data_IF_794249213902
#
_entry.id   IF_794249213902
#
_cell.length_a   1.000
_cell.length_b   1.000
_cell.length_c   1.000
_cell.angle_alpha   90.00
_cell.angle_beta   90.00
_cell.angle_gamma   90.00
#
_symmetry.space_group_name_H-M   'P 1'
#
loop_
_entity.id
_entity.type
_entity.pdbx_description
1 polymer ?
#
# COMPACT_ATOMS: atom_id res chain seq x y z
N UNK A 1 13.62 -0.46 -16.91
CA UNK A 1 14.28 0.26 -16.29
C UNK A 1 12.60 0.67 -15.19
N UNK A 2 13.79 1.54 -13.96
CA UNK A 2 12.14 1.93 -13.01
C UNK A 2 12.11 3.56 -13.39
N UNK A 3 10.74 3.92 -13.04
CA UNK A 3 10.61 4.96 -13.80
C UNK A 3 10.65 5.85 -12.54
N UNK A 4 10.75 6.94 -13.20
CA UNK A 4 11.26 8.13 -12.00
C UNK A 4 9.74 8.81 -11.44
N UNK A 5 9.32 9.60 -10.22
CA UNK A 5 8.42 9.96 -9.93
C UNK A 5 7.82 11.31 -10.52
N UNK A 6 8.87 11.98 -11.90
CA UNK A 6 8.59 13.11 -12.40
C UNK A 6 7.66 12.44 -13.74
N UNK A 7 8.07 11.37 -14.11
CA UNK A 7 7.50 11.00 -14.81
C UNK A 7 6.45 10.06 -15.08
N UNK A 8 5.14 10.45 -13.79
CA UNK A 8 4.03 9.94 -13.23
C UNK A 8 2.77 10.45 -14.16
N UNK A 9 2.08 10.22 -14.49
CA UNK A 9 0.90 10.87 -15.67
C UNK A 9 0.04 11.04 -14.64
N UNK A 10 -0.46 12.31 -13.29
CA UNK A 10 -1.60 12.10 -13.28
C UNK A 10 -2.98 12.91 -13.11
N UNK A 11 -2.53 13.32 -14.77
CA UNK A 11 -3.53 14.31 -15.35
C UNK A 11 -5.35 13.49 -15.76
N UNK A 12 -5.87 14.01 -14.81
CA UNK A 12 -7.19 13.34 -14.86
C UNK A 12 -7.02 11.84 -13.88
N UNK A 13 -6.48 11.91 -12.75
CA UNK A 13 -6.27 11.07 -11.97
C UNK A 13 -6.79 11.27 -10.37
N UNK A 14 -7.79 11.02 -9.75
CA UNK A 14 -8.27 10.72 -8.84
C UNK A 14 -8.34 9.91 -7.31
N UNK A 15 -7.59 9.16 -8.00
CA UNK A 15 -7.39 7.51 -6.87
C UNK A 15 -6.08 7.38 -7.75
N UNK A 16 -5.04 7.40 -6.54
CA UNK A 16 -3.77 6.50 -6.46
C UNK A 16 -3.67 5.52 -5.45
N UNK A 17 -3.62 4.08 -5.57
CA UNK A 17 -3.12 3.06 -4.72
C UNK A 17 -1.50 3.41 -4.41
N UNK A 18 -0.67 2.78 -3.42
CA UNK A 18 0.70 3.31 -2.83
C UNK A 18 1.13 2.16 -2.08
N UNK A 19 2.31 1.36 -2.25
CA UNK A 19 2.48 0.29 -1.27
C UNK A 19 3.93 0.31 -1.01
N UNK A 20 4.44 0.11 0.25
CA UNK A 20 5.76 0.84 0.42
C UNK A 20 6.72 -0.89 0.51
N UNK A 21 7.71 -0.95 0.27
CA UNK A 21 8.37 -1.98 0.38
C UNK A 21 9.29 -1.63 1.76
N UNK A 22 9.89 -2.02 2.39
CA UNK A 22 10.26 -1.64 3.83
C UNK A 22 11.44 -2.55 4.18
N UNK A 23 12.67 -2.23 4.65
CA UNK A 23 13.19 -2.94 6.10
C UNK A 23 13.01 -2.53 7.26
N UNK A 24 12.53 -3.49 8.01
CA UNK A 24 11.79 -3.40 9.51
C UNK A 24 12.15 -4.70 10.56
N UNK A 25 13.19 -4.52 10.91
CA UNK A 25 13.81 -5.30 11.48
C UNK A 25 13.27 -5.96 12.70
N UNK A 26 12.42 -5.33 13.45
CA UNK A 26 12.10 -5.46 14.62
C UNK A 26 10.58 -5.44 15.10
N UNK A 27 9.84 -5.33 13.61
CA UNK A 27 8.37 -5.46 13.76
C UNK A 27 7.68 -6.59 14.69
N UNK A 28 8.08 -7.37 14.38
CA UNK A 28 7.52 -8.93 14.99
C UNK A 28 7.31 -8.90 16.46
N UNK A 29 8.73 -7.99 16.24
CA UNK A 29 8.79 -8.05 18.40
C UNK A 29 8.66 -7.21 18.77
N UNK A 30 9.11 -5.65 18.39
CA UNK A 30 8.91 -4.29 19.13
C UNK A 30 7.97 -3.42 18.48
N UNK A 31 7.22 -3.94 17.40
CA UNK A 31 6.17 -3.18 16.85
C UNK A 31 6.80 -2.72 15.27
N UNK A 32 5.98 -0.73 15.57
CA UNK A 32 6.26 -0.29 14.01
C UNK A 32 7.41 0.29 13.79
N UNK A 33 8.95 -0.23 13.19
CA UNK A 33 9.82 0.31 12.99
C UNK A 33 10.15 2.18 12.69
N UNK A 34 8.98 2.64 12.13
CA UNK A 34 8.59 3.94 11.58
C UNK A 34 8.60 4.75 12.83
N UNK A 35 7.81 4.51 14.37
CA UNK A 35 7.35 4.67 15.47
C UNK A 35 9.18 4.85 16.16
N UNK A 36 9.57 3.60 16.24
CA UNK A 36 10.95 3.66 16.87
C UNK A 36 12.05 4.52 16.01
N UNK A 37 12.07 4.67 14.69
CA UNK A 37 13.27 4.98 13.71
C UNK A 37 14.10 4.22 14.07
N UNK A 38 13.72 2.62 13.67
CA UNK A 38 14.18 1.78 13.69
C UNK A 38 13.87 0.47 11.68
N UNK A 39 14.79 0.84 10.92
CA UNK A 39 14.57 0.33 9.58
C UNK A 39 14.85 1.44 8.70
N UNK A 40 13.84 1.70 7.58
CA UNK A 40 13.58 1.90 6.26
C UNK A 40 12.70 1.79 5.25
N UNK A 41 12.40 2.70 4.39
CA UNK A 41 11.82 2.39 3.03
C UNK A 41 12.48 1.82 2.26
N UNK A 42 12.63 1.09 1.40
CA UNK A 42 13.53 0.53 0.03
C UNK A 42 12.95 0.72 -1.20
N UNK A 43 11.91 1.06 -0.97
CA UNK A 43 10.99 1.67 -2.48
C UNK A 43 9.86 2.02 -2.01
N UNK A 44 8.90 2.43 -3.15
CA UNK A 44 7.20 3.01 -3.23
C UNK A 44 7.08 2.48 -4.37
N UNK A 45 5.92 1.74 -4.44
CA UNK A 45 4.98 1.17 -5.45
C UNK A 45 3.85 2.21 -5.64
N UNK A 46 3.77 2.82 -6.89
CA UNK A 46 2.03 3.50 -7.05
C UNK A 46 1.27 3.00 -8.13
N UNK A 47 0.01 2.76 -7.83
CA UNK A 47 -1.18 2.42 -9.47
C UNK A 47 -2.08 3.19 -9.48
N UNK A 48 -2.11 3.46 -10.70
CA UNK A 48 -3.57 4.48 -10.90
C UNK A 48 -4.02 3.81 -12.11
N UNK A 49 -5.35 4.85 -12.91
CA UNK A 49 -6.20 3.76 -14.19
C UNK A 49 -5.11 4.07 -15.10
N UNK A 50 -4.04 4.60 -14.98
CA UNK A 50 -3.22 4.11 -16.08
C UNK A 50 -1.90 3.62 -16.40
N UNK A 51 -1.26 3.52 -15.01
CA UNK A 51 -0.09 2.44 -15.34
C UNK A 51 0.17 2.04 -13.69
N UNK A 52 1.04 1.36 -13.44
CA UNK A 52 1.89 1.16 -12.55
C UNK A 52 3.38 1.28 -12.47
N UNK A 53 3.80 2.18 -11.72
CA UNK A 53 5.19 2.33 -10.83
C UNK A 53 6.33 2.11 -10.06
N UNK A 54 7.19 1.66 -9.77
CA UNK A 54 7.96 1.54 -8.74
C UNK A 54 9.36 2.46 -8.70
N UNK A 55 9.79 3.25 -7.94
CA UNK A 55 10.13 3.80 -7.47
C UNK A 55 11.40 3.54 -5.94
N UNK A 56 12.44 2.44 -6.95
CA UNK A 56 13.97 1.82 -5.78
C UNK A 56 14.23 3.25 -5.05
N UNK A 57 14.71 2.83 -4.10
CA UNK A 57 15.87 3.68 -3.16
C UNK A 57 16.70 2.88 -2.80
N UNK A 58 16.68 1.84 -1.76
CA UNK A 58 17.94 0.91 -1.25
C UNK A 58 17.04 -0.29 -1.43
N UNK A 59 18.21 -0.84 -2.37
CA UNK A 59 18.40 -2.56 -2.89
C UNK A 59 19.28 -2.68 -2.61
N UNK A 60 20.15 -3.98 -3.25
CA UNK A 60 21.42 -4.77 -2.99
C UNK A 60 22.31 -4.16 -4.48
N UNK A 61 21.26 -3.85 -5.33
CA UNK A 61 21.82 -3.25 -7.09
C UNK A 61 21.11 -1.53 -6.65
N UNK A 62 20.80 -0.79 -6.05
CA UNK A 62 20.34 0.54 -6.16
C UNK A 62 20.62 1.41 -4.47
N UNK A 63 21.75 2.06 -4.71
CA UNK A 63 21.80 2.88 -2.99
C UNK A 63 22.00 4.34 -3.31
N UNK A 64 20.74 4.95 -2.96
CA UNK A 64 20.68 6.07 -3.60
C UNK A 64 20.89 6.94 -2.38
N UNK A 65 21.72 7.83 -3.08
CA UNK A 65 22.36 8.98 -1.68
C UNK A 65 20.72 9.77 -0.78
N UNK A 66 21.38 10.58 0.42
CA UNK A 66 20.18 11.20 1.02
C UNK A 66 19.15 12.56 0.13
N UNK A 67 20.03 12.56 -1.35
CA UNK A 67 19.82 13.73 -1.79
C UNK A 67 18.72 13.49 -2.60
N UNK A 68 19.17 12.52 -3.37
CA UNK A 68 18.40 11.66 -4.11
C UNK A 68 17.08 11.27 -3.69
N UNK A 69 17.31 10.38 -2.64
CA UNK A 69 15.81 9.65 -2.00
C UNK A 69 15.11 11.25 -1.59
N UNK A 70 15.81 12.42 -1.21
CA UNK A 70 14.90 13.49 -0.55
C UNK A 70 13.91 14.35 -1.61
N UNK A 71 14.55 14.10 -2.90
CA UNK A 71 13.76 14.64 -4.31
C UNK A 71 13.02 13.61 -4.69
N UNK A 72 13.23 12.32 -4.63
CA UNK A 72 12.18 11.83 -5.11
C UNK A 72 10.89 11.98 -3.77
N UNK A 73 11.39 11.72 -2.69
CA UNK A 73 10.07 12.01 -1.93
C UNK A 73 9.69 13.82 -1.80
N UNK A 74 10.22 14.65 -2.28
CA UNK A 74 9.54 15.93 -2.73
C UNK A 74 8.47 15.92 -3.88
N UNK A 75 8.60 14.94 -4.99
CA UNK A 75 7.77 15.04 -6.04
C UNK A 75 6.76 14.27 -5.75
N UNK A 76 6.68 12.93 -4.67
CA UNK A 76 5.79 12.37 -4.40
C UNK A 76 4.88 12.85 -3.58
N UNK A 77 5.18 13.31 -2.62
CA UNK A 77 4.57 14.83 -1.90
C UNK A 77 3.74 15.77 -2.84
N UNK A 78 4.33 16.27 -3.34
CA UNK A 78 3.83 17.09 -4.20
C UNK A 78 2.75 16.81 -5.28
N UNK A 79 2.87 15.70 -6.22
CA UNK A 79 2.17 14.79 -7.10
C UNK A 79 1.12 13.91 -6.02
N UNK A 80 1.16 13.64 -5.20
CA UNK A 80 0.49 12.57 -4.61
C UNK A 80 -0.10 13.10 -2.97
N UNK A 81 1.02 13.12 -2.13
CA UNK A 81 0.40 12.92 -0.78
C UNK A 81 -0.16 13.88 -0.37
N UNK A 82 0.79 15.35 -0.82
CA UNK A 82 0.10 16.59 -0.13
C UNK A 82 -1.17 17.21 -1.10
N UNK A 83 -1.69 16.27 -2.36
CA UNK A 83 -2.62 16.56 -3.41
C UNK A 83 -4.06 16.54 -2.91
N UNK A 84 -4.61 16.85 -1.98
CA UNK A 84 -6.17 17.09 -1.76
C UNK A 84 -7.20 16.19 -2.51
N UNK A 85 -6.67 16.74 -4.26
CA UNK A 85 -8.42 15.86 -4.83
C UNK A 85 -7.37 14.75 -4.98
N UNK A 86 -6.83 14.13 -4.66
CA UNK A 86 -6.32 13.09 -5.18
C UNK A 86 -6.67 11.51 -3.91
N UNK A 87 -7.42 10.50 -4.15
CA UNK A 87 -7.75 9.83 -3.28
C UNK A 87 -6.71 8.80 -2.81
N UNK A 88 -6.00 8.37 -2.20
CA UNK A 88 -4.96 7.16 -1.79
C UNK A 88 -5.13 6.12 -1.14
N UNK A 89 -5.36 5.39 -1.82
CA UNK A 89 -5.45 4.15 -1.69
C UNK A 89 -4.63 3.16 -0.55
N UNK A 90 -4.67 2.49 0.01
CA UNK A 90 -3.83 1.79 0.86
C UNK A 90 -4.19 0.37 1.47
N UNK A 91 -3.37 -0.79 0.98
CA UNK A 91 -3.85 -2.13 1.81
C UNK A 91 -3.40 -1.88 3.34
N UNK A 92 -3.93 -2.42 4.44
CA UNK A 92 -3.07 -1.88 5.79
C UNK A 92 -2.64 -0.30 5.76
N UNK A 93 -3.27 0.28 5.96
CA UNK A 93 -3.17 1.92 5.80
C UNK A 93 -1.95 2.29 6.82
N UNK A 94 -2.38 1.53 7.95
CA UNK A 94 -1.70 2.30 9.35
C UNK A 94 -0.23 1.94 9.28
N UNK A 95 0.10 0.96 8.44
CA UNK A 95 2.18 0.60 7.76
C UNK A 95 2.40 1.67 7.41
N UNK A 96 2.19 1.89 6.32
CA UNK A 96 2.40 2.94 5.10
C UNK A 96 2.30 4.22 5.71
N UNK A 97 1.69 4.87 6.15
CA UNK A 97 0.68 6.14 6.61
C UNK A 97 1.77 6.39 7.94
N UNK A 98 2.21 5.70 8.45
CA UNK A 98 3.13 6.12 9.52
C UNK A 98 4.91 6.21 9.10
N UNK A 99 5.13 5.01 7.77
CA UNK A 99 6.37 4.87 7.31
C UNK A 99 6.44 6.56 6.67
N UNK A 100 5.44 6.42 5.55
CA UNK A 100 5.57 7.98 4.68
C UNK A 100 5.36 9.27 5.89
N UNK A 101 5.09 9.30 7.10
CA UNK A 101 4.91 10.16 7.58
C UNK A 101 6.39 10.46 8.38
N UNK A 102 7.10 9.42 8.60
CA UNK A 102 8.36 9.17 9.09
C UNK A 102 9.50 9.93 8.81
N UNK A 103 9.62 9.44 7.47
CA UNK A 103 10.65 10.07 6.28
C UNK A 103 10.13 11.11 6.11
N UNK A 104 8.96 11.69 5.72
CA UNK A 104 8.65 12.82 4.75
C UNK A 104 7.92 14.49 6.26
N UNK A 105 8.38 13.88 7.30
CA UNK A 105 7.63 14.86 8.50
C UNK A 105 6.09 15.34 8.13
N UNK A 106 5.31 15.03 7.38
CA UNK A 106 4.48 15.73 6.94
C UNK A 106 3.15 14.35 6.94
N UNK A 107 2.02 14.97 7.57
CA UNK A 107 0.73 14.23 7.14
C UNK A 107 -0.02 14.04 5.78
N UNK A 108 -0.22 13.06 5.60
CA UNK A 108 -0.47 12.57 4.27
C UNK A 108 -2.02 13.82 3.84
N UNK A 109 -2.71 14.59 2.95
CA UNK A 109 -3.69 15.30 2.89
C UNK A 109 -4.81 14.73 2.00
N UNK A 110 -5.82 15.13 2.29
CA UNK A 110 -7.21 14.39 1.31
C UNK A 110 -7.87 13.25 1.81
N UNK A 111 -8.08 12.48 0.53
CA UNK A 111 -8.86 10.85 1.04
C UNK A 111 -7.58 10.18 1.26
N UNK A 112 -7.73 9.52 2.43
CA UNK A 112 -7.39 8.14 2.56
C UNK A 112 -8.07 6.88 2.29
N UNK A 113 -7.73 6.28 2.36
CA UNK A 113 -8.96 4.68 2.19
C UNK A 113 -7.80 3.70 2.40
N UNK A 114 -8.63 2.54 3.14
CA UNK A 114 -7.58 1.53 3.11
C UNK A 114 -8.99 0.04 3.14
N UNK A 115 -8.02 -0.92 1.91
CA UNK A 115 -8.61 -2.07 1.45
C UNK A 115 -9.32 -2.86 2.41
N UNK A 116 -8.29 -3.56 3.62
CA UNK A 116 -8.84 -3.80 4.52
C UNK A 116 -10.07 -3.50 5.57
N UNK A 117 -9.75 -2.34 5.66
CA UNK A 117 -10.83 -1.90 6.55
C UNK A 117 -12.53 -1.78 5.84
N UNK A 118 -12.53 -1.68 4.08
CA UNK A 118 -13.49 -1.69 2.96
C UNK A 118 -13.65 -3.34 3.16
N UNK A 119 -13.15 -4.05 3.14
CA UNK A 119 -13.29 -5.45 3.24
C UNK A 119 -14.22 -6.11 4.30
N UNK A 120 -13.31 -5.27 5.35
CA UNK A 120 -14.17 -5.93 6.83
C UNK A 120 -15.58 -5.40 6.97
N UNK A 121 -15.39 -4.25 6.14
CA UNK A 121 -17.42 -3.47 6.45
C UNK A 121 -18.01 -4.26 5.43
N UNK A 122 -17.53 -4.54 4.15
CA UNK A 122 -18.24 -5.66 3.07
C UNK A 122 -18.59 -7.24 3.92
N UNK A 123 -17.62 -7.71 4.75
CA UNK A 123 -17.93 -9.12 5.11
C UNK A 123 -17.01 -9.16 6.31
N UNK A 124 -17.28 -8.70 7.61
CA UNK A 124 -16.95 -9.17 8.72
C UNK A 124 -16.71 -10.63 9.30
N UNK A 125 -17.28 -11.32 8.70
CA UNK A 125 -17.28 -13.03 8.91
C UNK A 125 -16.05 -13.57 8.41
N UNK A 126 -15.23 -12.60 7.56
CA UNK A 126 -13.96 -13.19 7.08
C UNK A 126 -12.94 -13.30 8.01
N UNK A 127 -12.35 -14.54 7.77
CA UNK A 127 -10.89 -14.85 8.50
C UNK A 127 -9.77 -14.49 8.52
N UNK A 128 -10.09 -13.69 7.36
CA UNK A 128 -8.71 -13.51 6.88
C UNK A 128 -8.86 -11.78 5.69
N UNK A 129 -7.87 -11.25 5.91
CA UNK A 129 -7.87 -9.79 4.74
C UNK A 129 -6.91 -9.62 4.54
N UNK A 130 -6.29 -10.38 4.13
CA UNK A 130 -5.31 -10.06 3.72
C UNK A 130 -5.05 -9.43 1.93
N UNK A 131 -3.82 -9.08 1.40
CA UNK A 131 -4.13 -9.08 -0.30
C UNK A 131 -4.50 -9.99 -1.19
N UNK A 132 -3.75 -11.35 -0.59
CA UNK A 132 -3.66 -12.11 -1.31
C UNK A 132 -5.00 -12.85 -1.47
N UNK A 133 -5.47 -12.99 0.25
CA UNK A 133 -6.62 -13.82 0.12
C UNK A 133 -8.00 -13.28 -0.50
N UNK A 134 -7.96 -11.79 0.23
CA UNK A 134 -9.10 -10.89 -1.00
C UNK A 134 -9.30 -10.72 -2.27
N UNK A 135 -7.22 -10.54 -2.72
CA UNK A 135 -7.25 -10.56 -4.36
C UNK A 135 -8.01 -12.36 -4.96
N UNK A 136 -7.71 -13.45 -4.59
CA UNK A 136 -8.10 -14.67 -4.68
C UNK A 136 -9.32 -14.77 -4.60
N UNK A 137 -9.82 -14.24 -3.65
CA UNK A 137 -11.34 -14.40 -3.82
C UNK A 137 -12.70 -13.31 -4.39
N UNK A 138 -12.07 -12.14 -4.41
CA UNK A 138 -13.02 -10.93 -5.23
C UNK A 138 -12.35 -10.71 -6.49
N UNK A 139 -11.11 -10.94 -7.05
CA UNK A 139 -10.54 -10.69 -7.86
C UNK A 139 -10.46 -11.55 -9.36
N UNK A 140 -10.62 -13.09 -8.65
CA UNK A 140 -10.33 -14.30 -9.43
C UNK A 140 -8.32 -14.59 -9.70
N UNK A 141 -7.69 -13.86 -9.06
CA UNK A 141 -6.33 -13.48 -9.35
C UNK A 141 -5.53 -14.67 -8.91
N UNK A 142 -5.73 -16.05 -9.41
CA UNK A 142 -4.85 -17.35 -9.47
C UNK A 142 -4.00 -17.46 -10.53
N UNK A 143 -3.98 -16.59 -11.16
CA UNK A 143 -3.17 -17.39 -12.28
C UNK A 143 -1.93 -16.39 -12.90
N UNK A 144 -1.61 -16.10 -12.39
CA UNK A 144 -0.53 -15.05 -12.51
C UNK A 144 0.31 -14.09 -10.96
N UNK A 145 0.17 -15.04 -10.21
CA UNK A 145 0.95 -14.23 -9.03
C UNK A 145 2.69 -14.43 -8.88
N UNK A 146 2.85 -12.76 -9.12
CA UNK A 146 4.20 -12.93 -8.77
C UNK A 146 4.99 -13.66 -8.02
N UNK A 147 5.62 -14.64 -7.85
CA UNK A 147 6.30 -15.66 -6.60
C UNK A 147 7.60 -15.10 -6.33
N UNK A 148 7.78 -14.10 -5.27
CA UNK A 148 8.43 -13.39 -4.70
C UNK A 148 9.57 -14.58 -4.21
N UNK A 149 8.71 -15.70 -3.27
CA UNK A 149 9.47 -16.85 -2.67
C UNK A 149 10.89 -17.10 -3.54
N UNK A 150 9.73 -17.88 -4.63
CA UNK A 150 10.88 -18.43 -5.73
C UNK A 150 11.97 -17.56 -6.81
N UNK A 151 11.81 -16.26 -6.85
CA UNK A 151 12.84 -15.66 -7.81
C UNK A 151 14.03 -15.01 -6.72
N UNK A 152 13.40 -14.91 -5.23
CA UNK A 152 14.39 -15.13 -4.72
C UNK A 152 15.36 -16.08 -4.47
N UNK A 153 14.99 -17.23 -4.36
CA UNK A 153 15.48 -18.45 -4.10
C UNK A 153 16.52 -19.26 -5.23
N UNK A 154 16.14 -18.52 -6.64
CA UNK A 154 16.71 -18.79 -7.64
C UNK A 154 17.93 -17.41 -7.86
N UNK A 155 17.75 -16.34 -7.18
CA UNK A 155 18.27 -14.96 -7.45
C UNK A 155 19.97 -15.82 -6.11
N UNK A 156 19.14 -15.95 -5.34
CA UNK A 156 20.10 -16.25 -4.26
C UNK A 156 20.97 -17.28 -3.91
N UNK A 157 21.06 -18.16 -4.92
CA UNK A 157 21.05 -19.43 -4.85
C UNK A 157 20.59 -20.43 -3.31
N UNK A 158 19.41 -19.99 -2.65
CA UNK A 158 19.23 -20.79 -1.80
C UNK A 158 19.15 -20.14 -0.49
N UNK A 159 20.03 -18.91 -0.84
CA UNK A 159 20.56 -18.33 0.89
C UNK A 159 19.64 -17.31 1.57
N UNK A 160 18.81 -17.04 0.56
CA UNK A 160 17.96 -15.94 1.06
C UNK A 160 16.39 -16.76 1.11
N UNK A 161 15.91 -17.29 2.22
CA UNK A 161 14.64 -17.73 2.62
C UNK A 161 13.23 -16.97 2.70
N UNK A 162 13.69 -16.00 3.14
CA UNK A 162 13.00 -14.87 3.88
C UNK A 162 12.81 -13.38 3.17
N UNK A 163 12.18 -13.05 1.92
CA UNK A 163 12.08 -12.52 1.24
C UNK A 163 11.61 -10.97 1.60
N UNK A 164 10.69 -11.66 2.15
CA UNK A 164 9.84 -10.40 3.12
C UNK A 164 10.30 -9.26 4.07
N UNK A 165 11.28 -9.97 4.84
CA UNK A 165 12.24 -9.70 5.83
C UNK A 165 13.46 -8.83 5.15
N UNK A 166 13.85 -9.88 3.96
CA UNK A 166 15.16 -9.32 3.36
C UNK A 166 15.07 -8.46 2.28
N UNK A 167 13.80 -7.57 2.04
CA UNK A 167 13.60 -6.86 0.70
C UNK A 167 14.30 -6.13 0.22
N UNK A 168 15.37 -5.36 1.36
CA UNK A 168 16.31 -4.42 0.85
C UNK A 168 17.87 -5.07 0.11
N UNK A 169 18.15 -6.11 0.55
CA UNK A 169 19.00 -7.16 0.24
C UNK A 169 18.87 -7.83 -1.52
N UNK A 170 17.73 -7.88 -1.88
CA UNK A 170 16.96 -8.19 -3.25
C UNK A 170 17.08 -7.43 -4.23
N UNK A 171 17.51 -7.27 -5.79
CA UNK A 171 17.60 -6.63 -6.51
C UNK A 171 16.42 -5.78 -6.60
N UNK A 172 16.83 -4.53 -7.22
CA UNK A 172 15.38 -3.87 -7.20
C UNK A 172 14.49 -4.44 -8.52
N UNK A 173 15.18 -5.33 -8.88
CA UNK A 173 14.37 -5.64 -10.52
C UNK A 173 13.21 -6.53 -10.38
N UNK A 174 13.64 -7.40 -9.08
CA UNK A 174 12.80 -8.61 -8.64
C UNK A 174 12.17 -7.84 -7.24
N UNK A 175 12.08 -6.93 -6.24
CA UNK A 175 11.05 -6.35 -6.03
C UNK A 175 9.91 -5.44 -6.70
N UNK A 176 10.69 -5.20 -7.68
CA UNK A 176 9.86 -4.01 -8.82
C UNK A 176 8.78 -4.97 -9.19
N UNK A 177 8.57 -6.31 -9.51
CA UNK A 177 7.33 -6.77 -10.05
C UNK A 177 6.73 -7.21 -8.97
N UNK A 178 7.16 -7.90 -8.20
CA UNK A 178 5.85 -7.85 -6.68
C UNK A 178 5.14 -6.77 -6.09
N UNK A 179 5.88 -5.63 -6.26
CA UNK A 179 5.63 -4.36 -5.37
C UNK A 179 4.65 -3.38 -6.65
N UNK A 180 4.86 -3.64 -7.25
CA UNK A 180 3.66 -3.67 -8.88
C UNK A 180 2.62 -4.25 -8.86
N UNK A 181 2.31 -5.87 -8.60
CA UNK A 181 1.42 -6.69 -8.72
C UNK A 181 0.83 -6.19 -7.61
N UNK A 182 1.36 -6.14 -5.93
CA UNK A 182 0.47 -5.45 -4.97
C UNK A 182 -0.02 -4.37 -4.84
N UNK A 183 0.61 -3.46 -5.59
CA UNK A 183 -0.06 -2.14 -5.95
C UNK A 183 -1.44 -2.08 -6.51
N UNK A 184 -1.07 -2.58 -7.52
CA UNK A 184 -2.35 -2.75 -8.85
C UNK A 184 -2.91 -3.58 -8.23
N UNK A 185 -3.62 -5.09 -7.06
CA UNK A 185 -3.93 -5.47 -6.66
C UNK A 185 -4.78 -4.69 -5.85
N UNK A 186 -4.48 -3.73 -4.93
CA UNK A 186 -4.79 -3.07 -3.92
C UNK A 186 -5.60 -1.71 -5.10
N UNK A 187 -5.61 -1.16 -6.06
CA UNK A 187 -5.98 -0.98 -7.12
C UNK A 187 -7.59 -1.26 -7.43
N UNK A 188 -7.12 -2.17 -7.91
CA UNK A 188 -8.34 -2.87 -8.71
C UNK A 188 -9.25 -3.27 -7.09
N UNK A 189 -9.33 -3.90 -5.92
CA UNK A 189 -9.73 -4.36 -4.85
C UNK A 189 -10.35 -2.40 -4.52
N UNK A 190 -10.14 -1.41 -4.68
CA UNK A 190 -10.57 -0.26 -4.01
C UNK A 190 -12.01 -0.33 -5.40
N UNK A 191 -11.62 -0.29 -6.39
CA UNK A 191 -12.72 -0.18 -7.49
C UNK A 191 -13.30 -0.70 -7.65
N UNK A 192 -13.76 -2.34 -6.82
CA UNK A 192 -14.91 -2.73 -6.74
C UNK A 192 -15.41 -2.89 -5.47
N UNK A 193 -14.44 -2.71 -4.50
CA UNK A 193 -15.09 -2.20 -3.04
C UNK A 193 -15.79 -0.62 -2.90
N UNK A 194 -15.03 0.00 -3.41
CA UNK A 194 -15.62 1.02 -3.14
C UNK A 194 -17.63 1.10 -4.13
N UNK A 195 -17.53 -0.12 -4.69
CA UNK A 195 -19.40 0.06 -5.35
C UNK A 195 -20.10 -1.11 -4.31
N UNK A 196 -19.10 -2.22 -3.62
CA UNK A 196 -19.77 -2.83 -3.22
C UNK A 196 -20.36 -2.29 -1.52
N UNK A 197 -19.54 -1.51 -1.07
CA UNK A 197 -19.75 -1.04 0.50
C UNK A 197 -21.52 -0.41 -0.05
N UNK A 198 -21.50 0.24 -1.35
CA UNK A 198 -23.43 0.33 -1.30
C UNK A 198 -23.94 -0.42 -1.26
N UNK A 199 -23.71 -1.49 -2.05
CA UNK A 199 -24.62 -2.65 -1.75
C UNK A 199 -24.91 -3.36 -0.49
N UNK A 200 -23.81 -3.34 -0.15
CA UNK A 200 -24.08 -3.89 1.21
C UNK A 200 -25.00 -3.39 2.29
N UNK A 201 -26.07 -3.85 2.71
CA UNK A 201 -27.14 -3.54 3.70
C UNK A 201 -27.16 -4.23 4.85
N UNK A 202 -27.23 -3.17 6.09
CA UNK A 202 -27.61 -3.76 7.12
C UNK A 202 -28.97 -2.96 7.60
N UNK A 203 -29.18 -4.13 8.97
CA UNK A 203 -30.71 -3.42 9.17
C UNK A 203 -30.90 -2.40 10.67
N UNK A 204 -31.27 -1.42 11.05
CA UNK A 204 -31.42 -1.06 12.32
C UNK A 204 -32.57 -1.65 13.04
N UNK A 205 -32.38 -0.98 14.45
CA UNK A 205 -32.93 -1.49 15.47
C UNK A 205 -34.56 -0.97 15.02
N UNK A 206 -34.89 -0.01 14.56
CA UNK A 206 -35.76 0.41 13.99
C UNK A 206 -36.94 -0.38 12.83
N UNK A 207 -35.68 -1.10 11.81
CA UNK A 207 -35.95 -2.10 10.75
C UNK A 207 -35.35 -1.29 9.41
N UNK A 208 -35.11 -0.15 9.38
CA UNK A 208 -34.91 0.51 8.27
C UNK A 208 -33.16 0.35 7.47
N UNK A 209 -33.43 -0.02 6.80
CA UNK A 209 -32.14 -0.81 6.12
C UNK A 209 -31.25 0.72 5.33
N UNK A 210 -29.85 0.41 6.08
CA UNK A 210 -28.98 0.98 5.59
C UNK A 210 -28.04 0.62 4.39
N UNK A 211 -27.11 0.79 3.51
CA UNK A 211 -26.11 0.99 3.19
C UNK A 211 -24.73 1.01 4.15
N UNK A 212 -23.76 0.15 3.55
CA UNK A 212 -22.57 0.34 4.47
C UNK A 212 -21.10 1.49 4.69
N UNK A 213 -21.91 2.42 3.50
CA UNK A 213 -21.19 3.84 3.51
C UNK A 213 -20.73 4.05 4.61
N UNK A 214 -21.44 4.54 5.39
CA UNK A 214 -21.39 5.46 6.78
C UNK A 214 -20.64 4.75 7.43
N UNK A 215 -20.60 3.68 7.79
CA UNK A 215 -19.86 2.51 8.70
C UNK A 215 -18.33 2.94 8.26
N UNK A 216 -17.92 2.42 6.39
CA UNK A 216 -16.99 2.40 6.18
C UNK A 216 -16.56 3.99 6.48
N UNK A 217 -16.84 5.43 6.20
CA UNK A 217 -16.23 6.42 6.64
C UNK A 217 -16.06 6.37 7.50
N UNK A 218 -17.04 6.24 8.79
CA UNK A 218 -16.62 6.23 10.41
C UNK A 218 -15.18 5.63 10.88
N UNK A 219 -15.32 4.42 10.38
CA UNK A 219 -13.98 3.49 10.78
C UNK A 219 -12.88 4.25 9.81
N UNK A 220 -12.87 4.70 8.79
CA UNK A 220 -11.43 5.34 7.95
C UNK A 220 -11.51 6.57 9.13
N UNK A 221 -12.36 7.15 9.22
CA UNK A 221 -12.10 8.60 10.43
C UNK A 221 -11.42 8.22 11.70
N UNK A 222 -11.99 6.84 12.32
CA UNK A 222 -11.39 6.73 13.70
C UNK A 222 -9.71 5.77 13.41
N UNK A 223 -10.00 5.12 12.23
CA UNK A 223 -8.39 4.89 11.93
C UNK A 223 -6.97 6.14 11.69
N UNK A 224 -7.49 6.80 11.08
CA UNK A 224 -6.96 8.49 10.67
C UNK A 224 -6.94 9.44 12.30
N UNK A 225 -7.74 8.86 13.28
CA UNK A 225 -7.57 9.60 13.89
C UNK A 225 -6.17 8.80 14.74
N UNK A 226 -6.27 7.50 14.87
CA UNK A 226 -5.33 6.79 15.28
C UNK A 226 -3.92 7.20 15.07
N UNK A 227 -3.52 8.44 13.35
CA UNK A 227 -2.69 8.48 13.24
C UNK A 227 -2.11 9.67 13.17
N UNK A 228 -2.80 10.34 13.75
CA UNK A 228 -2.73 11.85 13.95
C UNK A 228 -2.15 12.24 14.92
N UNK A 229 -1.51 11.66 15.97
CA UNK A 229 -0.92 11.50 17.37
C UNK A 229 0.74 11.35 16.91
#
# INVERSE_FOLDING_TARGET
>A
MCNTPEDLDLKNVDTVAVDIETYDPNLKTKGLGAIRNDGFICGIAVATNKDTAYFPLQHSDINLDSKKIEKIWDVLNKKIFQNEKITKVFHNAMYDVCWIRAVTGKMIKGRIVDTMIAASVINENRFKYSLDSLSKDYLNDSKYKYDLQQKTLEWSGGTVRDPITNMHKLPASIVKEYAKQDVNLTFQLWNLFNKKIDEVLYTKEDGEQKNCRKIFELETKLFLXXXXW
#
